data_IF_032065707761
#
_entry.id   IF_032065707761
#
_cell.length_a   1.000
_cell.length_b   1.000
_cell.length_c   1.000
_cell.angle_alpha   90.00
_cell.angle_beta   90.00
_cell.angle_gamma   90.00
#
_symmetry.space_group_name_H-M   'P 1'
#
loop_
_entity.id
_entity.type
_entity.pdbx_description
1 polymer ?
#
# COMPACT_ATOMS: atom_id res chain seq x y z
N UNK A 1 -7.93 18.57 8.53
CA UNK A 1 -7.95 18.45 6.82
C UNK A 1 -8.19 17.15 6.36
N UNK A 2 -9.15 17.18 5.18
CA UNK A 2 -10.15 16.32 5.02
C UNK A 2 -9.20 14.77 4.26
N UNK A 3 -9.70 14.03 5.41
CA UNK A 3 -9.29 12.38 4.52
C UNK A 3 -9.89 11.57 4.28
N UNK A 4 -10.80 12.39 3.18
CA UNK A 4 -11.95 12.15 2.30
C UNK A 4 -11.54 11.39 1.49
N UNK A 5 -10.18 12.20 0.53
CA UNK A 5 -9.67 11.77 -0.63
C UNK A 5 -9.39 10.49 -1.19
N UNK A 6 -8.63 9.26 -0.43
CA UNK A 6 -8.89 8.22 -1.10
C UNK A 6 -10.35 7.53 -1.10
N UNK A 7 -11.00 7.87 -0.50
CA UNK A 7 -12.70 6.72 -0.87
C UNK A 7 -13.06 7.36 -1.68
N UNK A 8 -13.31 8.55 -2.03
CA UNK A 8 -13.69 9.47 -3.05
C UNK A 8 -13.05 9.08 -4.53
N UNK A 9 -11.70 8.52 -4.53
CA UNK A 9 -11.24 8.17 -5.72
C UNK A 9 -11.30 6.31 -6.11
N UNK A 10 -11.63 6.06 -5.21
CA UNK A 10 -12.61 4.60 -5.21
C UNK A 10 -13.81 4.39 -5.77
N UNK A 11 -14.33 5.07 -5.11
CA UNK A 11 -15.94 4.86 -5.57
C UNK A 11 -15.78 5.90 -6.97
N UNK A 12 -15.20 6.82 -6.93
CA UNK A 12 -15.32 7.12 -8.62
C UNK A 12 -14.81 5.97 -9.70
N UNK A 13 -13.73 5.32 -9.59
CA UNK A 13 -13.44 4.12 -10.10
C UNK A 13 -14.18 2.91 -9.96
N UNK A 14 -14.98 2.70 -9.23
CA UNK A 14 -16.68 1.72 -9.37
C UNK A 14 -17.70 2.60 -9.84
N UNK A 15 -17.65 3.99 -10.08
CA UNK A 15 -19.29 4.56 -10.47
C UNK A 15 -18.59 4.84 -12.09
N UNK A 16 -17.07 5.25 -12.42
CA UNK A 16 -16.83 5.47 -13.80
C UNK A 16 -17.21 4.28 -14.57
N UNK A 17 -17.73 4.60 -15.61
CA UNK A 17 -17.83 3.81 -17.29
C UNK A 17 -18.48 1.90 -17.44
N UNK A 18 -18.82 2.25 -18.42
CA UNK A 18 -19.56 0.94 -19.26
C UNK A 18 -18.59 0.85 -20.34
N UNK A 19 -17.16 1.00 -20.70
CA UNK A 19 -16.41 0.48 -21.51
C UNK A 19 -15.84 -1.14 -21.07
N UNK A 20 -15.82 -1.99 -21.89
CA UNK A 20 -15.38 -3.43 -21.78
C UNK A 20 -14.24 -3.76 -20.86
N UNK A 21 -12.95 -2.73 -20.70
CA UNK A 21 -12.02 -2.95 -19.98
C UNK A 21 -11.88 -2.42 -18.39
N UNK A 22 -12.86 -1.44 -18.22
CA UNK A 22 -13.36 -1.15 -17.24
C UNK A 22 -14.33 -2.41 -16.31
N UNK A 23 -14.98 -3.09 -16.69
CA UNK A 23 -16.25 -4.05 -16.44
C UNK A 23 -15.50 -5.18 -16.28
N UNK A 24 -14.31 -5.31 -16.87
CA UNK A 24 -13.22 -6.56 -16.41
C UNK A 24 -12.77 -6.78 -15.31
N UNK A 25 -12.27 -5.29 -14.95
CA UNK A 25 -11.49 -4.59 -13.77
C UNK A 25 -12.43 -4.66 -12.51
N UNK A 26 -13.65 -4.00 -12.52
CA UNK A 26 -14.33 -4.33 -11.49
C UNK A 26 -14.92 -6.10 -11.24
N UNK A 27 -15.22 -6.53 -12.20
CA UNK A 27 -15.07 -8.37 -11.80
C UNK A 27 -13.15 -8.79 -11.31
N UNK A 28 -12.25 -8.42 -11.95
CA UNK A 28 -11.21 -8.52 -10.95
C UNK A 28 -11.19 -7.94 -9.42
N UNK A 29 -11.75 -6.55 -9.26
CA UNK A 29 -12.09 -5.72 -8.06
C UNK A 29 -12.90 -6.72 -6.90
N UNK A 30 -13.74 -7.15 -7.22
CA UNK A 30 -14.86 -7.79 -6.36
C UNK A 30 -14.58 -8.91 -6.24
N UNK A 31 -13.78 -9.90 -6.97
CA UNK A 31 -12.96 -11.31 -6.69
C UNK A 31 -11.96 -11.17 -5.65
N UNK A 32 -11.22 -10.22 -5.86
CA UNK A 32 -10.11 -9.44 -4.69
C UNK A 32 -10.59 -9.30 -3.78
N UNK A 33 -11.87 -8.33 -3.29
CA UNK A 33 -12.73 -8.47 -2.42
C UNK A 33 -12.94 -9.39 -1.36
N UNK A 34 -13.80 -10.43 -2.27
CA UNK A 34 -14.24 -11.32 -1.96
C UNK A 34 -13.14 -12.46 -1.40
N UNK A 35 -11.87 -12.77 -1.90
CA UNK A 35 -10.73 -13.53 -1.18
C UNK A 35 -10.01 -12.95 -0.22
N UNK A 36 -10.36 -11.13 -0.18
CA UNK A 36 -9.75 -10.80 1.19
C UNK A 36 -10.56 -10.95 2.32
N UNK A 37 -11.64 -11.11 2.39
CA UNK A 37 -12.61 -11.03 3.36
C UNK A 37 -13.09 -12.49 3.48
N UNK A 38 -12.72 -13.78 2.72
CA UNK A 38 -12.51 -15.11 3.64
C UNK A 38 -11.14 -15.23 3.84
N UNK A 39 -9.80 -15.36 3.49
CA UNK A 39 -8.67 -15.12 3.87
C UNK A 39 -8.44 -15.49 5.34
N UNK A 40 -9.12 -14.84 6.16
CA UNK A 40 -8.61 -15.38 7.11
C UNK A 40 -8.99 -16.98 7.94
N UNK A 41 -10.06 -17.10 7.12
CA UNK A 41 -10.37 -18.52 7.24
C UNK A 41 -9.66 -19.56 6.60
N UNK A 42 -8.77 -19.35 5.38
CA UNK A 42 -7.97 -20.27 5.07
C UNK A 42 -6.85 -20.27 5.18
N UNK A 43 -6.53 -19.36 6.67
CA UNK A 43 -5.03 -19.89 7.44
C UNK A 43 -5.00 -21.32 8.23
N UNK A 44 -3.45 -21.80 7.32
CA UNK A 44 -2.90 -22.64 7.63
C UNK A 44 -2.19 -22.91 8.48
N UNK A 45 -1.58 -24.59 8.68
CA UNK A 45 -0.31 -24.66 9.28
C UNK A 45 0.82 -23.96 8.96
N UNK A 46 1.36 -23.51 7.73
CA UNK A 46 2.78 -22.50 6.73
C UNK A 46 2.30 -21.38 7.10
N UNK A 47 1.13 -20.45 7.81
CA UNK A 47 1.04 -19.07 8.08
C UNK A 47 1.64 -19.17 9.58
N UNK A 48 1.65 -20.06 10.47
CA UNK A 48 2.10 -19.91 11.83
C UNK A 48 3.80 -19.36 11.94
N UNK A 49 4.73 -20.18 10.77
CA UNK A 49 5.82 -19.67 10.60
C UNK A 49 5.93 -18.21 10.55
N UNK A 50 5.49 -17.93 9.18
CA UNK A 50 5.40 -15.92 8.99
C UNK A 50 4.98 -15.36 10.20
N UNK A 51 3.91 -15.59 10.56
CA UNK A 51 3.37 -15.18 11.59
C UNK A 51 4.38 -15.29 12.97
N UNK A 52 4.83 -16.12 13.32
CA UNK A 52 5.78 -16.20 14.30
C UNK A 52 7.48 -14.91 14.27
N UNK A 53 7.96 -15.10 12.86
CA UNK A 53 8.57 -14.50 12.52
C UNK A 53 8.40 -13.20 12.79
N UNK A 54 7.00 -12.75 12.37
CA UNK A 54 6.77 -11.16 12.14
C UNK A 54 6.16 -10.85 13.73
N UNK A 55 5.92 -11.50 14.57
CA UNK A 55 5.92 -11.36 15.63
C UNK A 55 7.03 -11.49 16.68
N UNK A 56 7.72 -12.04 16.28
CA UNK A 56 9.14 -12.11 17.09
C UNK A 56 10.49 -10.57 16.40
N UNK A 57 9.72 -10.34 15.68
CA UNK A 57 10.32 -9.19 14.95
C UNK A 57 9.97 -7.78 15.38
N UNK A 58 8.37 -7.85 15.77
CA UNK A 58 7.71 -6.64 16.48
C UNK A 58 8.57 -6.55 18.01
N UNK A 59 7.80 -7.54 18.45
CA UNK A 59 8.62 -7.56 19.88
C UNK A 59 10.01 -7.15 19.92
N UNK A 60 11.11 -8.09 19.55
CA UNK A 60 12.04 -7.71 19.50
C UNK A 60 12.79 -6.14 19.18
N UNK A 61 12.01 -5.47 18.13
CA UNK A 61 11.71 -4.24 17.79
C UNK A 61 11.83 -3.11 19.09
N UNK A 62 10.47 -3.35 19.81
CA UNK A 62 9.53 -3.24 21.10
C UNK A 62 11.16 -2.70 21.62
N UNK A 63 11.70 -3.62 22.38
CA UNK A 63 12.98 -3.45 23.24
C UNK A 63 14.03 -2.56 22.92
N UNK A 64 14.12 -2.11 21.33
CA UNK A 64 14.63 -1.18 20.97
C UNK A 64 14.40 -0.09 20.71
N UNK A 65 12.89 0.21 20.91
CA UNK A 65 12.48 1.39 20.73
C UNK A 65 12.88 2.71 21.28
N UNK A 66 13.22 3.02 22.54
CA UNK A 66 13.55 4.03 23.59
C UNK A 66 15.27 4.49 22.88
N UNK A 67 15.56 3.24 22.36
CA UNK A 67 17.32 3.72 22.40
C UNK A 67 17.07 4.21 21.02
N UNK A 68 16.60 3.86 19.68
CA UNK A 68 16.48 4.03 18.38
C UNK A 68 15.93 5.68 18.50
N UNK A 69 14.21 6.07 19.40
CA UNK A 69 13.61 7.37 19.88
C UNK A 69 15.17 8.42 19.90
N UNK A 70 15.91 7.64 20.90
CA UNK A 70 16.79 8.46 21.47
C UNK A 70 18.14 8.65 20.78
N UNK A 71 18.54 7.83 19.77
CA UNK A 71 19.53 8.03 19.07
C UNK A 71 18.81 8.82 17.80
N UNK A 72 18.47 9.25 17.02
CA UNK A 72 17.24 9.48 16.39
C UNK A 72 17.32 10.78 16.74
N UNK A 73 16.60 11.30 17.56
CA UNK A 73 16.46 12.28 18.04
C UNK A 73 17.65 13.15 18.66
N UNK A 74 19.14 12.50 18.79
CA UNK A 74 19.96 13.09 19.63
C UNK A 74 21.00 13.84 17.89
N UNK A 75 21.10 13.20 17.27
CA UNK A 75 21.55 13.01 15.48
C UNK A 75 20.57 14.14 14.48
N UNK A 76 19.96 14.89 15.09
CA UNK A 76 19.42 15.70 13.91
C UNK A 76 19.87 16.84 13.67
N UNK A 77 19.68 16.47 11.85
CA UNK A 77 20.50 17.89 11.46
C UNK A 77 19.74 18.77 10.78
N UNK A 78 19.56 19.95 10.40
CA UNK A 78 18.73 20.85 9.56
C UNK A 78 18.60 20.20 8.16
N UNK A 79 19.38 19.39 7.58
CA UNK A 79 19.78 18.90 6.63
C UNK A 79 18.64 17.68 6.19
N UNK A 80 18.95 17.27 7.22
CA UNK A 80 18.05 15.57 7.39
C UNK A 80 16.36 16.42 7.86
N UNK A 81 16.01 17.49 8.84
CA UNK A 81 14.94 17.74 9.25
C UNK A 81 14.13 18.35 7.40
N UNK A 82 14.87 19.31 6.92
CA UNK A 82 14.07 19.36 5.52
C UNK A 82 13.96 18.02 4.34
N UNK A 83 14.69 17.43 4.12
CA UNK A 83 14.24 16.14 3.50
C UNK A 83 13.19 15.44 4.15
N UNK A 84 13.37 14.71 5.10
CA UNK A 84 12.24 14.24 6.20
C UNK A 84 11.00 14.64 6.54
N UNK A 85 11.21 16.23 6.54
CA UNK A 85 9.52 17.26 6.31
C UNK A 85 8.96 16.76 5.26
N UNK A 86 9.16 16.35 3.94
CA UNK A 86 8.19 15.73 2.62
C UNK A 86 7.44 14.93 2.90
N UNK A 87 7.87 14.01 4.01
CA UNK A 87 7.02 12.86 4.33
C UNK A 87 5.49 12.50 4.75
N UNK A 88 4.86 13.97 4.95
CA UNK A 88 3.98 14.07 5.61
C UNK A 88 2.80 14.06 4.28
N UNK A 89 3.36 14.12 3.04
CA UNK A 89 2.25 14.38 2.32
C UNK A 89 2.63 12.45 1.29
N UNK A 90 3.49 11.77 1.73
CA UNK A 90 3.57 10.74 1.01
C UNK A 90 2.57 9.42 0.88
N UNK A 91 1.80 9.61 1.93
CA UNK A 91 -0.01 9.03 1.51
C UNK A 91 -0.45 9.44 0.29
N UNK A 92 -0.52 10.66 0.51
CA UNK A 92 -2.00 11.54 -1.00
C UNK A 92 -0.96 11.08 -1.95
N UNK A 93 0.37 11.43 -1.92
CA UNK A 93 1.59 11.55 -3.14
C UNK A 93 1.39 9.80 -3.56
N UNK A 94 1.54 8.72 -2.77
CA UNK A 94 1.28 7.36 -3.24
C UNK A 94 -0.15 6.62 -3.74
N UNK A 95 -1.38 7.72 -2.66
CA UNK A 95 -2.75 7.44 -3.59
C UNK A 95 -2.95 7.72 -5.00
N UNK A 96 -2.44 8.93 -5.30
CA UNK A 96 -3.07 10.02 -6.41
C UNK A 96 -1.73 8.73 -7.70
N UNK A 97 -0.28 8.19 -7.23
CA UNK A 97 0.26 7.84 -8.26
C UNK A 97 0.18 6.42 -8.79
N UNK A 98 -0.98 5.67 -7.52
CA UNK A 98 -2.07 4.29 -8.32
C UNK A 98 -2.71 5.06 -9.05
N UNK A 99 -3.84 6.08 -8.61
CA UNK A 99 -4.51 6.25 -9.66
C UNK A 99 -4.17 6.67 -11.03
N UNK A 100 -3.28 7.51 -10.82
CA UNK A 100 -2.95 8.01 -12.87
C UNK A 100 -1.91 6.95 -12.76
N UNK A 101 -1.36 5.76 -12.46
CA UNK A 101 -0.97 4.83 -13.03
C UNK A 101 -2.02 4.02 -13.64
N UNK A 102 -3.21 3.60 -13.07
CA UNK A 102 -4.20 3.20 -13.38
C UNK A 102 -4.97 3.84 -14.93
N UNK A 103 -4.88 5.34 -14.86
CA UNK A 103 -5.72 6.07 -15.91
C UNK A 103 -5.13 6.27 -17.00
N UNK A 104 -3.81 6.16 -17.04
CA UNK A 104 -2.32 6.35 -17.61
C UNK A 104 -2.57 5.16 -18.19
N UNK A 105 -2.70 3.95 -18.08
CA UNK A 105 -3.07 2.94 -18.47
C UNK A 105 -4.18 2.25 -19.09
N UNK A 106 -5.70 2.86 -19.13
CA UNK A 106 -5.81 2.82 -19.09
C UNK A 106 -6.20 3.71 -20.49
N UNK A 107 -5.86 5.14 -20.60
CA UNK A 107 -5.78 5.86 -21.83
C UNK A 107 -4.82 5.48 -23.12
N UNK A 108 -3.65 4.99 -22.65
CA UNK A 108 -2.93 4.56 -23.22
C UNK A 108 -3.12 2.92 -24.01
N UNK A 109 -4.36 2.66 -23.66
CA UNK A 109 -4.85 0.81 -23.96
C UNK A 109 -3.84 -0.21 -23.13
N UNK A 110 -2.96 0.55 -22.57
CA UNK A 110 -1.66 -0.58 -21.97
C UNK A 110 -1.89 -1.29 -20.97
N UNK A 111 -2.35 -2.63 -20.89
CA UNK A 111 -3.50 -3.71 -20.29
C UNK A 111 -2.32 -3.45 -19.07
N UNK A 112 -1.02 -3.66 -18.85
CA UNK A 112 0.55 -3.89 -18.20
C UNK A 112 -0.01 -3.01 -17.03
N UNK A 113 0.42 -1.90 -17.32
CA UNK A 113 0.03 -0.64 -16.77
C UNK A 113 -0.95 -0.05 -16.05
N UNK A 114 -2.24 -0.45 -17.05
CA UNK A 114 -3.61 -0.59 -15.96
C UNK A 114 -3.70 -1.46 -14.99
N UNK A 115 -3.16 -2.66 -15.16
CA UNK A 115 -2.87 -3.76 -13.85
C UNK A 115 -2.13 -3.65 -12.80
N UNK A 116 -1.05 -2.69 -13.23
CA UNK A 116 -0.16 -2.07 -12.19
C UNK A 116 -0.95 -1.41 -11.17
N UNK A 117 -1.49 -0.07 -11.82
CA UNK A 117 -2.04 0.64 -10.99
C UNK A 117 -3.42 0.38 -10.20
N UNK A 118 -4.30 -0.75 -10.62
CA UNK A 118 -5.17 -1.60 -9.81
C UNK A 118 -4.71 -2.56 -8.90
N UNK A 119 -3.30 -3.35 -9.27
CA UNK A 119 -2.71 -3.79 -8.18
C UNK A 119 -2.18 -2.85 -7.22
N UNK A 120 -1.43 -1.66 -7.54
CA UNK A 120 -1.75 -0.86 -6.38
C UNK A 120 -2.23 -0.28 -5.17
N UNK A 121 -3.51 -0.02 -6.13
CA UNK A 121 -4.88 0.47 -5.33
C UNK A 121 -4.99 -0.43 -4.29
N UNK A 122 -5.42 -2.15 -4.89
CA UNK A 122 -5.80 -2.68 -4.14
C UNK A 122 -4.83 -3.11 -2.61
N UNK A 123 -3.86 -2.91 -2.86
CA UNK A 123 -2.85 -3.16 -1.80
C UNK A 123 -2.71 -2.09 -1.03
N UNK A 124 -2.48 -1.23 -1.37
CA UNK A 124 -3.17 -0.15 -0.59
C UNK A 124 -4.30 0.35 0.51
N UNK A 125 -5.33 0.07 -0.40
CA UNK A 125 -6.78 -0.69 0.77
C UNK A 125 -6.77 -1.42 1.67
N UNK A 126 -6.07 -2.50 1.00
CA UNK A 126 -6.42 -3.86 1.90
C UNK A 126 -5.03 -3.33 2.98
N UNK A 127 -4.22 -3.16 3.15
CA UNK A 127 -3.21 -2.47 4.25
C UNK A 127 -4.09 -1.12 4.57
N UNK A 128 -4.49 -0.15 4.34
CA UNK A 128 -5.30 0.82 5.02
C UNK A 128 -6.19 0.43 5.52
N UNK A 129 -7.30 -0.88 5.05
CA UNK A 129 -8.28 -1.29 6.24
C UNK A 129 -7.44 -1.89 7.79
N UNK A 130 -6.63 -2.63 7.62
CA UNK A 130 -5.88 -2.99 8.22
C UNK A 130 -5.62 -2.19 9.20
N UNK A 131 -4.48 -0.78 9.00
CA UNK A 131 -4.11 0.18 9.84
C UNK A 131 -4.96 0.97 10.31
N UNK A 132 -6.49 1.45 10.29
CA UNK A 132 -7.14 1.86 10.69
C UNK A 132 -7.89 1.17 11.68
N UNK A 133 -7.87 -0.19 11.42
CA UNK A 133 -8.84 -1.16 12.09
C UNK A 133 -7.69 -1.63 13.57
N UNK A 134 -6.26 -1.77 13.13
CA UNK A 134 -5.12 -2.15 14.45
C UNK A 134 -5.25 -0.95 14.82
N UNK A 135 -4.91 0.26 14.66
CA UNK A 135 -4.98 1.52 15.31
C UNK A 135 -5.89 1.98 16.26
N UNK A 136 -7.28 1.85 16.01
CA UNK A 136 -8.24 1.88 16.93
C UNK A 136 -8.21 0.74 17.87
N UNK A 137 -8.21 -0.45 17.55
CA UNK A 137 -7.71 -1.59 18.85
C UNK A 137 -6.62 -1.57 19.58
N UNK A 138 -5.62 -1.18 19.36
CA UNK A 138 -4.28 -1.00 19.89
C UNK A 138 -3.99 0.19 20.67
N UNK A 139 -4.29 1.37 19.96
CA UNK A 139 -4.61 3.06 20.86
C UNK A 139 -2.69 3.01 21.19
N UNK A 140 -1.77 2.96 20.70
CA UNK A 140 -0.36 3.08 21.20
C UNK A 140 -0.38 4.78 20.93
N UNK A 141 0.26 5.23 22.22
CA UNK A 141 0.87 6.65 22.58
C UNK A 141 1.84 6.90 21.39
N UNK A 142 1.80 8.12 20.90
CA UNK A 142 3.01 8.67 19.84
C UNK A 142 4.46 8.75 20.48
N UNK A 143 5.71 8.65 20.16
CA UNK A 143 7.03 9.16 20.61
C UNK A 143 6.90 10.74 21.02
N UNK A 144 6.13 11.43 19.85
CA UNK A 144 6.27 12.46 20.40
C UNK A 144 5.02 13.21 21.31
N UNK A 145 4.37 12.32 21.71
CA UNK A 145 2.91 13.14 22.61
C UNK A 145 3.33 12.52 24.44
N UNK A 146 4.42 11.86 24.21
CA UNK A 146 4.48 10.68 25.10
C UNK A 146 5.81 10.05 25.41
N UNK A 147 6.37 9.92 26.76
CA UNK A 147 7.51 9.23 27.39
C UNK A 147 7.73 7.57 27.34
N UNK A 148 6.31 7.37 27.20
CA UNK A 148 6.86 5.87 26.99
C UNK A 148 6.54 5.08 26.18
N UNK A 149 6.84 4.33 25.94
CA UNK A 149 6.40 2.76 24.63
C UNK A 149 5.27 1.85 24.61
N UNK A 150 5.04 2.14 26.28
CA UNK A 150 4.08 1.04 26.94
C UNK A 150 2.82 1.49 26.96
N UNK A 151 2.44 2.92 26.88
CA UNK A 151 1.15 3.94 27.03
C UNK A 151 0.42 3.40 26.08
N UNK A 152 -1.07 2.42 26.11
CA UNK A 152 -2.49 2.55 25.46
C UNK A 152 -3.51 3.12 26.33
N UNK A 153 -4.13 3.42 25.33
CA UNK A 153 -5.55 3.49 24.77
C UNK A 153 -6.24 2.73 24.14
N UNK A 154 -6.69 2.14 23.70
CA UNK A 154 -7.45 1.28 23.33
C UNK A 154 -9.25 2.03 22.84
N UNK A 155 -9.19 1.91 21.72
CA UNK A 155 -10.33 2.43 20.79
C UNK A 155 -10.57 4.01 21.05
N UNK A 156 -9.63 4.57 21.34
CA UNK A 156 -9.42 6.24 21.33
C UNK A 156 -8.88 6.36 19.66
N UNK A 157 -9.65 7.77 19.68
CA UNK A 157 -9.33 8.12 18.11
C UNK A 157 -8.40 9.48 18.15
N UNK A 158 -7.97 9.77 18.83
CA UNK A 158 -6.82 11.13 19.09
C UNK A 158 -5.94 10.62 18.79
N UNK A 159 -5.36 11.62 17.64
CA UNK A 159 -3.67 11.73 17.24
C UNK A 159 -3.41 10.82 17.71
N UNK A 160 -2.39 11.35 19.46
CA UNK A 160 -1.85 10.79 20.14
C UNK A 160 -1.48 9.69 20.50
N UNK A 161 -2.94 8.65 20.02
CA UNK A 161 -2.97 7.43 20.68
C UNK A 161 -2.74 6.47 19.02
N UNK A 162 -2.81 6.65 18.32
CA UNK A 162 -2.57 6.33 16.78
C UNK A 162 -1.13 6.22 16.14
N UNK A 163 -0.11 5.62 17.19
CA UNK A 163 0.99 5.41 17.03
C UNK A 163 1.46 3.68 16.20
N UNK A 164 0.49 2.72 16.87
CA UNK A 164 0.60 1.40 16.02
C UNK A 164 -0.22 1.41 14.89
N UNK A 165 0.21 0.46 14.24
CA UNK A 165 1.10 0.40 13.52
C UNK A 165 1.27 1.47 12.62
N UNK A 166 2.72 1.69 11.93
CA UNK A 166 3.00 2.82 11.00
C UNK A 166 2.31 2.68 9.49
N UNK A 167 1.34 3.71 9.79
CA UNK A 167 0.57 3.74 8.32
C UNK A 167 1.53 4.15 7.03
N UNK A 168 1.84 5.26 7.14
CA UNK A 168 3.34 5.34 6.23
C UNK A 168 4.27 4.22 5.62
N UNK A 169 4.43 3.49 6.56
CA UNK A 169 5.78 2.86 6.41
C UNK A 169 4.41 1.48 5.99
N UNK A 170 3.60 1.16 6.20
CA UNK A 170 2.47 0.51 5.57
C UNK A 170 2.28 0.53 4.39
N UNK A 171 1.95 2.14 4.03
CA UNK A 171 1.62 2.04 2.37
C UNK A 171 3.00 2.09 1.89
N UNK A 172 3.96 2.26 2.18
CA UNK A 172 5.75 2.38 1.61
C UNK A 172 5.79 0.75 0.86
N UNK A 173 5.55 0.06 1.76
CA UNK A 173 5.77 -1.39 1.85
C UNK A 173 4.97 -2.36 1.29
N UNK A 174 3.83 -1.95 1.14
CA UNK A 174 2.63 -2.29 0.19
C UNK A 174 2.76 -2.13 -1.33
N UNK A 175 3.18 -1.02 -1.65
CA UNK A 175 3.65 -0.10 -3.00
C UNK A 175 4.81 -0.73 -3.10
N UNK A 176 5.91 -1.12 -2.84
CA UNK A 176 7.26 -1.29 -2.76
C UNK A 176 6.90 -2.93 -2.98
N UNK A 177 6.23 -3.88 -2.39
CA UNK A 177 6.07 -4.93 -2.64
C UNK A 177 5.62 -5.00 -3.56
N UNK A 178 4.16 -4.87 -4.31
CA UNK A 178 3.61 -4.79 -5.57
C UNK A 178 4.62 -4.82 -6.92
N UNK A 179 5.32 -3.55 -6.40
CA UNK A 179 5.88 -3.20 -7.86
C UNK A 179 7.14 -4.03 -7.77
N UNK A 180 7.61 -4.52 -6.87
CA UNK A 180 8.79 -5.49 -6.51
C UNK A 180 8.22 -6.88 -7.53
N UNK A 181 7.18 -7.13 -7.29
CA UNK A 181 6.85 -8.51 -8.02
C UNK A 181 6.21 -8.57 -9.33
N UNK A 182 6.18 -6.96 -10.03
CA UNK A 182 5.59 -6.58 -11.10
C UNK A 182 6.89 -6.44 -12.11
N UNK A 183 7.65 -6.34 -11.57
CA UNK A 183 9.02 -6.43 -12.87
C UNK A 183 10.23 -7.53 -12.08
N UNK A 184 10.75 -7.67 -13.13
CA UNK A 184 11.83 -8.94 -13.48
C UNK A 184 13.18 -7.71 -12.97
N UNK A 185 13.33 -6.25 -13.51
CA UNK A 185 14.30 -5.46 -13.08
C UNK A 185 14.60 -5.43 -11.66
N UNK A 186 16.47 -5.96 -11.27
CA UNK A 186 16.50 -6.05 -10.27
C UNK A 186 17.02 -4.19 -9.92
N UNK A 187 16.92 -3.87 -10.69
CA UNK A 187 17.11 -2.03 -9.73
C UNK A 187 15.84 -0.97 -9.66
N UNK A 188 14.69 -1.69 -10.08
CA UNK A 188 13.53 -1.55 -9.43
C UNK A 188 13.27 -1.62 -8.47
N UNK A 189 13.43 -3.07 -8.21
CA UNK A 189 13.19 -4.11 -6.85
C UNK A 189 13.78 -3.14 -5.80
N UNK A 190 15.29 -2.64 -5.33
CA UNK A 190 16.26 -2.28 -4.68
C UNK A 190 15.73 -0.98 -4.49
N UNK A 191 15.20 -0.25 -5.66
CA UNK A 191 14.56 1.02 -5.47
C UNK A 191 13.11 1.43 -4.89
N UNK A 192 12.38 0.29 -4.97
CA UNK A 192 10.99 0.59 -4.53
C UNK A 192 11.19 -0.11 -2.62
N UNK A 193 12.37 -0.93 -2.62
CA UNK A 193 12.42 -1.47 -1.10
C UNK A 193 13.31 -0.02 -0.61
N UNK A 194 14.71 0.54 -1.21
CA UNK A 194 15.02 1.43 -0.22
C UNK A 194 14.07 2.67 -0.02
N UNK A 195 13.31 3.07 -1.03
CA UNK A 195 11.90 4.06 -0.64
C UNK A 195 11.37 3.96 0.38
N UNK A 196 10.91 2.46 0.48
CA UNK A 196 10.38 1.97 1.38
C UNK A 196 11.01 1.92 2.60
N UNK A 197 11.72 1.90 2.95
CA UNK A 197 12.74 1.98 4.27
C UNK A 197 13.21 3.18 4.27
N UNK A 198 13.38 4.13 3.88
CA UNK A 198 13.37 5.45 3.68
C UNK A 198 12.63 6.24 4.09
N UNK A 199 10.89 5.93 3.98
CA UNK A 199 9.64 6.36 4.51
C UNK A 199 9.60 5.98 6.00
N UNK A 200 10.24 4.28 6.28
CA UNK A 200 9.96 4.06 7.44
C UNK A 200 11.36 4.58 8.55
N UNK A 201 12.04 4.93 8.18
CA UNK A 201 13.10 5.64 8.77
C UNK A 201 12.56 6.98 9.13
N UNK A 202 11.93 7.82 8.08
CA UNK A 202 11.34 9.24 8.63
C UNK A 202 9.82 9.38 9.41
N UNK A 203 10.00 8.18 9.93
CA UNK A 203 8.74 8.21 10.53
C UNK A 203 8.98 8.22 12.42
N UNK A 204 10.64 7.50 12.27
CA UNK A 204 11.18 7.34 13.35
C UNK A 204 11.93 8.53 13.64
N UNK A 205 12.54 8.98 12.37
CA UNK A 205 13.67 10.38 12.17
C UNK A 205 12.11 11.51 13.25
N UNK A 206 11.04 11.84 12.56
CA UNK A 206 10.07 13.01 12.34
C UNK A 206 9.43 12.75 13.95
N UNK A 207 9.92 11.42 14.85
CA UNK A 207 9.14 11.21 16.08
C UNK A 207 7.88 10.94 16.21
N UNK A 208 7.23 10.73 14.87
CA UNK A 208 5.96 9.71 14.37
C UNK A 208 5.71 8.77 15.35
N UNK A 209 6.93 7.67 15.10
CA UNK A 209 6.41 6.35 15.56
C UNK A 209 7.61 5.77 16.18
N UNK A 210 7.39 4.99 16.93
CA UNK A 210 8.37 3.82 17.14
C UNK A 210 9.08 3.06 16.28
N UNK A 211 10.27 2.59 16.95
CA UNK A 211 10.52 1.62 15.70
C UNK A 211 9.69 0.02 15.72
N UNK A 212 8.85 -0.47 16.84
CA UNK A 212 8.21 -1.65 16.65
C UNK A 212 7.06 -1.55 15.69
N UNK A 213 6.54 0.30 15.58
CA UNK A 213 5.31 0.41 14.62
C UNK A 213 5.91 0.41 13.26
N UNK A 214 6.82 0.69 13.11
CA UNK A 214 7.47 0.71 12.05
C UNK A 214 7.67 -0.37 11.23
N UNK A 215 8.32 -1.50 12.17
CA UNK A 215 8.70 -2.82 11.94
C UNK A 215 7.18 -3.23 11.13
N UNK A 216 6.23 -3.31 12.43
CA UNK A 216 4.77 -4.03 12.39
C UNK A 216 3.97 -2.94 10.77
N UNK A 217 4.43 -1.79 10.98
CA UNK A 217 3.67 -1.24 9.57
C UNK A 217 4.15 -2.08 8.10
N UNK A 218 5.95 -2.40 8.13
CA UNK A 218 6.14 -2.89 7.07
C UNK A 218 5.58 -4.35 6.81
N UNK A 219 5.86 -5.10 7.79
CA UNK A 219 5.62 -6.43 7.89
C UNK A 219 3.80 -6.01 6.89
N UNK A 220 3.10 -5.34 7.62
CA UNK A 220 1.54 -5.64 7.02
C UNK A 220 1.69 -5.21 5.80
N UNK A 221 2.16 -4.04 5.61
CA UNK A 221 2.47 -3.54 4.06
C UNK A 221 2.74 -4.60 3.00
N UNK A 222 3.70 -4.99 3.46
CA UNK A 222 4.34 -6.55 2.76
C UNK A 222 3.84 -7.72 2.45
N UNK A 223 2.68 -7.54 3.60
CA UNK A 223 2.21 -9.42 3.43
C UNK A 223 0.99 -8.44 2.43
N UNK A 224 0.21 -7.50 2.12
CA UNK A 224 -1.12 -6.84 1.86
C UNK A 224 -0.42 -6.62 0.31
N UNK A 225 0.71 -6.16 0.04
CA UNK A 225 1.50 -6.17 -1.18
C UNK A 225 1.45 -7.95 -1.95
N UNK A 226 2.26 -8.73 -1.40
CA UNK A 226 2.17 -10.18 -1.48
C UNK A 226 0.78 -10.97 -1.90
N UNK A 227 -0.25 -10.74 -1.26
CA UNK A 227 -1.38 -11.22 -0.88
C UNK A 227 -2.27 -10.35 -2.07
N UNK A 228 -2.21 -9.37 -3.00
CA UNK A 228 -2.53 -8.51 -3.76
C UNK A 228 -1.65 -9.55 -5.47
N UNK A 229 -0.67 -9.21 -4.87
CA UNK A 229 0.05 -9.69 -6.21
C UNK A 229 0.05 -11.58 -6.92
N UNK A 230 -0.30 -12.37 -5.38
CA UNK A 230 -0.51 -13.63 -5.74
C UNK A 230 -1.88 -13.73 -6.09
N UNK A 231 -3.03 -12.66 -5.83
CA UNK A 231 -4.08 -13.16 -6.33
C UNK A 231 -4.40 -12.69 -8.21
N UNK A 232 -5.10 -13.51 -8.30
CA UNK A 232 -4.97 -14.57 -9.74
C UNK A 232 -6.02 -13.45 -10.51
N UNK A 233 -5.95 -12.58 -11.27
CA UNK A 233 -7.23 -11.77 -12.14
C UNK A 233 -7.74 -13.58 -12.64
N UNK A 234 -9.30 -13.68 -12.96
CA UNK A 234 -10.04 -14.52 -13.40
C UNK A 234 -10.24 -14.28 -14.71
N UNK A 235 -9.61 -13.09 -15.34
CA UNK A 235 -9.76 -12.44 -16.78
C UNK A 235 -8.51 -12.59 -17.41
N UNK A 236 -8.52 -14.19 -18.81
CA UNK A 236 -7.65 -14.08 -19.56
C UNK A 236 -7.41 -12.55 -20.02
N UNK A 237 -6.45 -11.84 -20.77
CA UNK A 237 -6.06 -10.94 -21.86
C UNK A 237 -7.27 -11.21 -22.44
N UNK A 238 -8.63 -10.74 -23.56
CA UNK A 238 -8.86 -11.44 -24.32
C UNK A 238 -7.69 -11.45 -25.87
N UNK A 239 -8.45 -12.27 -26.35
CA UNK A 239 -6.63 -12.58 -27.84
C UNK A 239 -7.58 -11.86 -28.85
N UNK A 240 -6.23 -10.53 -28.96
CA UNK A 240 -6.52 -9.22 -29.85
C UNK A 240 -7.05 -9.76 -31.08
N UNK A 241 -8.37 -9.65 -31.58
CA UNK A 241 -8.73 -10.34 -32.74
C UNK A 241 -8.62 -8.75 -33.49
N UNK A 242 -7.20 -8.89 -34.47
CA UNK A 242 -7.51 -7.64 -35.21
C UNK A 242 -8.20 -8.74 -35.97
N UNK A 243 -9.12 -7.95 -36.43
CA UNK A 243 -10.38 -7.68 -37.44
C UNK A 243 -10.09 -6.89 -38.37
N UNK A 244 -9.61 -7.71 -39.58
CA UNK A 244 -9.12 -6.69 -40.65
C UNK A 244 -10.28 -5.91 -41.30
N UNK A 245 -10.01 -4.81 -41.27
CA UNK A 245 -11.00 -3.96 -41.52
C UNK A 245 -11.45 -4.73 -42.84
N UNK A 246 -12.42 -5.17 -43.42
CA UNK A 246 -12.59 -4.85 -44.93
C UNK A 246 -12.94 -3.66 -45.84
N UNK A 247 -11.74 -3.35 -46.41
CA UNK A 247 -11.25 -2.52 -47.85
C UNK A 247 -12.50 -2.56 -48.51
N UNK A 248 -13.68 -2.63 -48.39
CA UNK A 248 -14.40 -3.10 -49.87
C UNK A 248 -14.85 -1.71 -50.30
N UNK A 249 -13.46 -1.39 -51.53
CA UNK A 249 -13.99 -0.23 -52.46
C UNK A 249 -15.15 -0.57 -53.29
N UNK A 250 -16.28 -0.26 -53.55
CA UNK A 250 -16.84 -0.55 -54.70
C UNK A 250 -16.65 1.12 -55.45
N UNK A 251 -15.85 0.50 -56.72
CA UNK A 251 -16.09 1.59 -57.60
C UNK A 251 -17.05 1.67 -58.51
N UNK A 252 -18.13 2.46 -58.24
CA UNK A 252 -19.53 2.60 -59.53
C UNK A 252 -19.00 2.13 -61.07
N UNK A 253 -19.22 1.60 -61.81
CA UNK A 253 -18.81 1.51 -62.99
C UNK A 253 -19.80 2.03 -63.86
N UNK A 254 -20.06 3.04 -64.56
CA UNK A 254 -21.03 3.70 -65.38
C UNK A 254 -20.77 3.17 -67.06
#
# INVERSE_FOLDING_TARGET
MNRRFPLLFFLALLLSGSSFPQIQDKEDFKSFLGDALIAPAHFDSKDFIPLGVSLAAISGSYFLDHQIKTLSQNNRTPTADKIFAADKYFVEIAASLSALTYFYGLAAENYKTRRLGLKLAEAFLLQATAMVSLKFLVGRERPASGTSNDSFNPFNTSWAFTSFPSGHTSTAFALASVIANDTDQIGWKITAWSLASAIGFSRIYNNEHWLSDVVAGALIGYFAGEFVSAHKSNTQSPPVQITPIPLSVSIPLN
#
